data_IF_589701128293
#
_entry.id   IF_589701128293
#
_cell.length_a   1.000
_cell.length_b   1.000
_cell.length_c   1.000
_cell.angle_alpha   90.00
_cell.angle_beta   90.00
_cell.angle_gamma   90.00
#
_symmetry.space_group_name_H-M   'P 1'
#
loop_
_entity.id
_entity.type
_entity.pdbx_description
1 polymer ?
#
# COMPACT_ATOMS: atom_id res chain seq x y z
N UNK A 1 34.52 2.99 41.93
CA UNK A 1 32.94 3.22 41.06
C UNK A 1 32.05 3.21 42.23
N UNK A 2 30.76 4.01 41.45
CA UNK A 2 29.41 3.78 42.11
C UNK A 2 28.71 2.40 42.38
N UNK A 3 27.67 2.40 43.79
CA UNK A 3 27.15 0.84 43.57
C UNK A 3 26.09 1.30 42.37
N UNK A 4 25.53 1.79 41.57
CA UNK A 4 24.73 1.44 40.23
C UNK A 4 25.88 1.30 39.17
N UNK A 5 26.74 1.03 39.32
CA UNK A 5 27.90 1.25 38.33
C UNK A 5 28.41 -0.60 38.55
N UNK A 6 27.94 -0.89 39.65
CA UNK A 6 28.58 -2.29 39.87
C UNK A 6 27.33 -3.01 40.00
N UNK A 7 25.93 -2.43 39.79
CA UNK A 7 24.67 -3.28 39.17
C UNK A 7 24.62 -3.57 37.91
N UNK A 8 25.21 -2.70 37.32
CA UNK A 8 24.98 -2.42 35.75
C UNK A 8 26.41 -3.76 35.45
N UNK A 9 27.25 -4.10 36.49
CA UNK A 9 28.62 -5.08 36.06
C UNK A 9 28.13 -6.13 36.71
N UNK A 10 26.99 -6.37 37.77
CA UNK A 10 26.87 -7.41 38.18
C UNK A 10 26.71 -8.84 37.63
N UNK A 11 25.26 -9.12 36.57
CA UNK A 11 25.70 -10.48 35.81
C UNK A 11 27.40 -11.11 35.49
N UNK A 12 27.88 -9.91 34.87
CA UNK A 12 29.27 -10.11 34.34
C UNK A 12 30.18 -10.60 35.36
N UNK A 13 30.16 -10.11 36.57
CA UNK A 13 30.86 -10.56 37.69
C UNK A 13 30.52 -12.09 38.01
N UNK A 14 29.24 -12.24 38.26
CA UNK A 14 29.29 -13.54 38.85
C UNK A 14 29.31 -14.69 37.65
N UNK A 15 29.26 -14.01 36.03
CA UNK A 15 29.12 -15.04 35.24
C UNK A 15 30.81 -15.07 34.62
N UNK A 16 31.36 -14.46 35.57
CA UNK A 16 33.01 -14.59 35.63
C UNK A 16 33.53 -13.96 34.07
N UNK A 17 33.17 -12.78 33.48
CA UNK A 17 33.27 -12.70 32.04
C UNK A 17 33.71 -10.93 31.88
N UNK A 18 34.02 -10.75 33.11
CA UNK A 18 34.65 -9.39 33.42
C UNK A 18 35.93 -9.34 33.09
N UNK A 19 36.44 -8.40 32.70
CA UNK A 19 38.08 -7.93 32.53
C UNK A 19 38.90 -8.42 33.57
N UNK A 20 40.07 -8.72 34.34
CA UNK A 20 40.67 -8.45 35.14
C UNK A 20 40.60 -7.27 35.68
N UNK A 21 40.80 -5.90 35.06
CA UNK A 21 41.07 -4.69 35.51
C UNK A 21 39.29 -4.31 36.12
N UNK A 22 38.56 -5.08 35.32
CA UNK A 22 37.16 -4.35 35.76
C UNK A 22 37.07 -4.98 37.30
N UNK A 23 37.57 -6.51 37.37
CA UNK A 23 37.22 -7.17 38.42
C UNK A 23 37.77 -6.70 39.85
N UNK A 24 38.78 -6.38 39.77
CA UNK A 24 39.65 -5.60 40.38
C UNK A 24 39.02 -4.42 41.20
N UNK A 25 38.68 -3.69 39.93
CA UNK A 25 37.59 -2.82 40.54
C UNK A 25 36.16 -2.97 41.06
N UNK A 26 35.89 -3.92 40.68
CA UNK A 26 34.52 -4.29 41.47
C UNK A 26 35.09 -5.05 42.91
N UNK A 27 36.33 -5.57 43.42
CA UNK A 27 36.20 -6.46 44.51
C UNK A 27 36.64 -4.83 45.64
N UNK A 28 37.44 -3.96 45.37
CA UNK A 28 37.84 -2.70 45.77
C UNK A 28 36.50 -2.40 46.35
N UNK A 29 35.36 -1.97 45.63
CA UNK A 29 34.18 -1.36 46.27
C UNK A 29 33.08 -3.24 47.19
N UNK A 30 33.46 -4.21 46.72
CA UNK A 30 33.11 -4.95 47.83
C UNK A 30 33.47 -4.99 48.96
N UNK A 31 34.66 -4.54 49.07
CA UNK A 31 35.60 -4.38 50.53
C UNK A 31 34.85 -3.08 51.02
N UNK A 32 34.54 -2.02 50.37
CA UNK A 32 34.13 -1.06 51.43
C UNK A 32 32.95 -1.05 51.39
N UNK A 33 31.83 -1.81 50.54
CA UNK A 33 30.28 -1.06 50.27
C UNK A 33 29.86 -2.61 51.21
N UNK A 34 28.98 -2.84 51.87
CA UNK A 34 28.44 -4.07 52.64
C UNK A 34 27.26 -4.56 52.29
N UNK A 35 26.37 -3.46 51.48
CA UNK A 35 25.13 -3.58 50.35
C UNK A 35 25.25 -3.80 49.25
N UNK A 36 26.46 -3.74 48.31
CA UNK A 36 26.66 -4.85 47.48
C UNK A 36 27.25 -5.77 47.74
N UNK A 37 28.03 -6.13 48.76
CA UNK A 37 28.37 -7.00 49.20
C UNK A 37 27.43 -8.63 49.12
N UNK A 38 26.10 -8.26 50.13
CA UNK A 38 25.09 -8.87 49.69
C UNK A 38 24.56 -9.39 48.68
N UNK A 39 24.15 -8.10 47.79
CA UNK A 39 23.92 -8.18 46.54
C UNK A 39 24.43 -9.78 45.77
N UNK A 40 26.17 -9.54 46.13
CA UNK A 40 26.47 -10.15 45.28
C UNK A 40 26.53 -11.71 45.55
N UNK A 41 26.31 -10.96 46.83
CA UNK A 41 26.15 -12.89 47.57
C UNK A 41 24.90 -13.55 47.33
N UNK A 42 23.97 -13.16 47.28
CA UNK A 42 22.24 -13.60 46.64
C UNK A 42 22.34 -13.58 45.16
N UNK A 43 22.98 -13.00 44.82
CA UNK A 43 22.96 -13.21 42.93
C UNK A 43 23.69 -14.51 43.12
N UNK A 44 24.79 -14.75 43.57
CA UNK A 44 25.39 -16.27 43.30
C UNK A 44 25.23 -16.99 44.12
N UNK A 45 24.09 -17.33 45.08
CA UNK A 45 23.52 -18.11 45.90
C UNK A 45 22.46 -18.61 44.34
N UNK A 46 21.15 -17.66 44.26
CA UNK A 46 20.74 -17.15 42.65
C UNK A 46 20.90 -18.61 41.62
N UNK A 47 22.03 -17.89 41.30
CA UNK A 47 22.80 -19.05 40.00
C UNK A 47 22.93 -20.36 40.32
N UNK A 48 23.52 -20.41 41.95
CA UNK A 48 24.01 -22.22 42.13
C UNK A 48 22.82 -22.57 42.77
N UNK A 49 21.52 -22.06 42.62
CA UNK A 49 20.27 -22.89 43.03
C UNK A 49 20.07 -23.44 41.44
N UNK A 50 19.73 -22.19 40.76
CA UNK A 50 19.47 -22.54 39.53
C UNK A 50 20.39 -23.64 38.73
N UNK A 51 21.88 -23.94 39.19
CA UNK A 51 22.24 -25.12 38.69
C UNK A 51 22.28 -26.38 39.28
N UNK A 52 21.21 -26.61 40.25
CA UNK A 52 20.63 -27.60 41.03
C UNK A 52 19.46 -28.01 39.99
N UNK A 53 19.14 -27.41 39.05
CA UNK A 53 18.04 -28.12 38.47
C UNK A 53 18.26 -29.06 37.05
N UNK A 54 17.53 -29.95 36.91
CA UNK A 54 17.80 -31.02 36.27
C UNK A 54 18.08 -30.66 34.89
N UNK A 55 19.61 -31.01 34.33
CA UNK A 55 19.20 -30.81 32.83
C UNK A 55 18.81 -32.12 32.35
N UNK A 56 18.11 -31.34 31.15
CA UNK A 56 16.83 -31.91 30.54
C UNK A 56 17.60 -32.79 28.96
N UNK A 57 17.38 -34.30 28.72
CA UNK A 57 17.65 -34.77 27.61
C UNK A 57 18.02 -33.84 26.25
N UNK A 58 18.81 -33.43 25.82
CA UNK A 58 19.00 -33.05 24.64
C UNK A 58 18.73 -33.41 23.26
N UNK A 59 17.59 -33.63 22.53
CA UNK A 59 16.96 -34.23 20.96
C UNK A 59 18.14 -34.82 20.58
N UNK A 60 18.19 -35.81 20.15
CA UNK A 60 19.40 -36.55 18.96
C UNK A 60 19.75 -35.80 18.09
N UNK A 61 18.54 -35.28 17.27
CA UNK A 61 19.18 -34.48 16.15
C UNK A 61 19.03 -33.06 15.96
N UNK A 62 19.42 -32.24 17.76
CA UNK A 62 19.97 -31.26 17.72
C UNK A 62 20.99 -30.69 17.22
N UNK A 63 22.23 -31.80 17.34
CA UNK A 63 23.88 -31.67 17.20
C UNK A 63 24.04 -31.61 16.09
N UNK A 64 23.23 -32.55 15.62
CA UNK A 64 23.40 -32.32 13.75
C UNK A 64 22.42 -31.31 13.28
N UNK A 65 21.31 -30.98 13.46
CA UNK A 65 21.18 -29.31 13.47
C UNK A 65 22.28 -28.18 13.34
N UNK A 66 22.60 -27.90 14.89
CA UNK A 66 23.32 -26.77 14.52
C UNK A 66 25.11 -27.00 14.14
N UNK A 67 25.56 -28.76 13.85
CA UNK A 67 26.81 -28.75 12.66
C UNK A 67 25.99 -28.36 11.47
N UNK A 68 24.89 -28.33 10.89
CA UNK A 68 24.42 -28.36 9.59
C UNK A 68 24.69 -26.64 10.03
N UNK A 69 23.70 -26.13 10.52
CA UNK A 69 23.50 -24.33 10.50
C UNK A 69 24.99 -23.99 10.64
N UNK A 70 25.55 -24.11 11.74
CA UNK A 70 26.68 -23.56 11.44
C UNK A 70 27.91 -23.86 10.54
N UNK A 71 28.12 -24.81 9.78
CA UNK A 71 28.55 -24.84 8.41
C UNK A 71 28.06 -24.37 7.76
N UNK A 72 26.72 -24.25 7.39
CA UNK A 72 25.89 -23.37 5.95
C UNK A 72 26.18 -22.00 6.46
N UNK A 73 26.09 -21.35 7.31
CA UNK A 73 25.79 -20.24 8.08
C UNK A 73 24.51 -19.16 7.70
N UNK A 74 24.00 -20.32 7.93
CA UNK A 74 22.49 -19.56 7.82
C UNK A 74 21.66 -19.97 9.01
N UNK A 75 21.39 -19.00 9.85
CA UNK A 75 20.77 -19.65 11.30
C UNK A 75 19.28 -19.62 10.76
N UNK A 76 18.91 -20.54 11.03
CA UNK A 76 17.49 -21.04 10.24
C UNK A 76 16.85 -20.00 11.77
N UNK A 77 15.47 -19.05 10.96
CA UNK A 77 14.43 -18.34 12.04
C UNK A 77 13.68 -19.86 12.72
N UNK A 78 13.88 -19.41 14.23
CA UNK A 78 12.71 -20.41 15.03
C UNK A 78 11.40 -20.56 14.58
N UNK A 79 10.87 -21.88 13.99
CA UNK A 79 10.11 -22.33 13.69
C UNK A 79 8.92 -22.32 14.30
N UNK A 80 7.95 -20.98 14.86
CA UNK A 80 6.84 -21.09 15.44
C UNK A 80 5.65 -22.05 14.32
N UNK A 81 5.82 -23.71 14.96
CA UNK A 81 4.76 -24.55 13.66
C UNK A 81 3.87 -24.07 14.79
N UNK A 82 2.57 -23.16 13.99
CA UNK A 82 1.06 -22.67 14.68
C UNK A 82 0.28 -22.81 12.96
N UNK A 83 -0.44 -22.98 13.13
CA UNK A 83 -2.20 -23.19 11.86
C UNK A 83 -1.77 -21.23 11.28
N UNK A 84 -1.22 -20.65 12.50
CA UNK A 84 -1.71 -19.24 11.90
C UNK A 84 -0.49 -18.54 11.28
N UNK A 85 0.32 -19.30 11.09
CA UNK A 85 1.87 -19.05 10.38
C UNK A 85 1.86 -18.89 9.14
N UNK A 86 0.81 -19.10 7.89
CA UNK A 86 0.51 -18.99 6.98
C UNK A 86 -0.40 -18.05 6.64
N UNK A 87 -1.52 -17.49 7.28
CA UNK A 87 -1.91 -16.56 7.52
C UNK A 87 -1.08 -15.07 7.52
N UNK A 88 -0.15 -15.30 8.86
CA UNK A 88 0.71 -14.21 9.00
C UNK A 88 1.83 -13.89 7.88
N UNK A 89 2.09 -15.05 7.41
CA UNK A 89 3.12 -14.50 5.68
C UNK A 89 2.28 -14.04 4.87
N UNK A 90 1.23 -14.33 4.43
CA UNK A 90 0.45 -13.88 3.69
C UNK A 90 0.02 -12.43 3.89
N UNK A 91 -0.48 -12.13 5.23
CA UNK A 91 -0.85 -10.57 5.60
C UNK A 91 0.46 -9.72 6.21
N UNK A 92 1.61 -10.45 6.48
CA UNK A 92 2.55 -9.75 7.01
C UNK A 92 2.84 -8.41 6.30
N UNK A 93 2.54 -8.27 4.88
CA UNK A 93 3.04 -7.10 4.24
C UNK A 93 1.84 -6.04 4.22
N UNK A 94 0.34 -6.71 4.89
CA UNK A 94 -0.52 -5.99 4.99
C UNK A 94 -0.63 -5.21 6.67
N UNK A 95 -0.31 -6.11 7.46
CA UNK A 95 -0.41 -5.66 8.95
C UNK A 95 0.85 -4.12 8.96
N UNK A 96 1.69 -4.17 8.12
CA UNK A 96 2.85 -3.37 8.29
C UNK A 96 2.24 -1.72 8.87
N UNK A 97 2.70 -1.04 10.12
CA UNK A 97 1.59 -0.47 11.00
C UNK A 97 1.76 0.94 9.41
N UNK A 98 2.75 1.10 7.81
CA UNK A 98 2.73 1.95 7.29
C UNK A 98 1.40 1.70 6.16
N UNK A 99 1.21 0.94 6.07
CA UNK A 99 0.00 0.41 4.95
C UNK A 99 -1.07 0.68 5.82
N UNK A 100 -1.26 0.07 7.45
CA UNK A 100 -2.64 0.26 7.56
C UNK A 100 -3.34 1.83 7.86
N UNK A 101 -2.24 2.64 7.43
CA UNK A 101 -3.38 4.41 7.78
C UNK A 101 -3.48 4.86 6.33
N UNK A 102 -2.81 3.80 5.07
CA UNK A 102 -3.29 4.80 4.06
C UNK A 102 -4.62 3.83 3.91
N UNK A 103 -5.22 2.72 3.83
CA UNK A 103 -6.03 2.08 3.77
C UNK A 103 -7.61 2.07 5.03
N UNK A 104 -6.77 2.61 5.58
CA UNK A 104 -7.83 3.52 6.43
C UNK A 104 -8.40 4.64 6.21
N UNK A 105 -7.59 4.85 5.30
CA UNK A 105 -8.04 7.17 4.78
C UNK A 105 -8.69 5.98 3.86
N UNK A 106 -8.55 5.15 2.41
CA UNK A 106 -8.92 5.27 1.04
C UNK A 106 -10.59 4.62 1.70
N UNK A 107 -10.65 3.76 2.86
CA UNK A 107 -12.25 2.97 3.32
C UNK A 107 -13.06 4.50 3.73
N UNK A 108 -12.58 5.29 4.16
CA UNK A 108 -13.06 6.08 4.93
C UNK A 108 -13.47 7.44 4.07
N UNK A 109 -12.44 7.73 2.99
CA UNK A 109 -13.18 8.76 1.92
C UNK A 109 -14.07 7.98 1.35
N UNK A 110 -14.06 6.50 0.51
CA UNK A 110 -14.85 6.09 -0.13
C UNK A 110 -16.36 6.08 0.82
N UNK A 111 -16.45 5.25 1.71
CA UNK A 111 -17.35 5.86 2.62
C UNK A 111 -18.22 7.43 3.04
N UNK A 112 -17.34 7.81 3.21
CA UNK A 112 -17.78 10.07 3.50
C UNK A 112 -18.25 9.78 1.97
N UNK A 113 -17.58 9.60 0.92
CA UNK A 113 -18.35 9.61 -0.70
C UNK A 113 -19.57 9.11 -0.83
N UNK A 114 -19.62 8.40 -0.32
CA UNK A 114 -20.92 7.28 -0.71
C UNK A 114 -22.11 8.11 0.43
N UNK A 115 -22.15 7.94 1.61
CA UNK A 115 -22.89 9.22 2.44
C UNK A 115 -23.04 10.43 1.39
N UNK A 116 -22.13 11.22 0.88
CA UNK A 116 -22.41 12.69 0.19
C UNK A 116 -23.57 12.66 -0.95
N UNK A 117 -23.06 11.57 -1.64
CA UNK A 117 -23.73 11.06 -2.65
C UNK A 117 -25.44 10.59 -2.89
N UNK A 118 -25.87 10.43 -1.39
CA UNK A 118 -27.20 9.96 -0.85
C UNK A 118 -27.29 8.49 -1.22
N UNK A 119 -26.52 8.20 -2.03
CA UNK A 119 -26.98 6.36 -1.92
C UNK A 119 -27.01 6.01 -1.05
N UNK A 120 -28.44 6.21 0.21
CA UNK A 120 -29.07 5.42 0.85
C UNK A 120 -28.35 3.89 0.41
N UNK A 121 -27.83 3.17 1.32
CA UNK A 121 -27.56 1.36 1.12
C UNK A 121 -28.42 1.39 1.86
N UNK A 122 -30.00 1.37 1.51
CA UNK A 122 -31.47 0.45 1.62
C UNK A 122 -30.76 -0.60 1.62
N UNK A 123 -31.24 -1.66 2.69
CA UNK A 123 -30.31 -3.06 3.25
C UNK A 123 -30.17 -3.77 1.91
N UNK A 124 -29.08 -3.75 1.16
CA UNK A 124 -28.86 -4.82 -0.03
C UNK A 124 -29.33 -5.82 0.47
N UNK A 125 -30.34 -6.47 0.26
CA UNK A 125 -30.54 -7.94 0.22
C UNK A 125 -30.01 -8.90 -0.69
N UNK A 126 -29.36 -10.25 0.09
CA UNK A 126 -28.19 -10.44 -0.97
C UNK A 126 -29.17 -11.37 -1.70
N UNK A 127 -30.59 -11.20 -2.35
CA UNK A 127 -31.31 -11.62 -3.24
C UNK A 127 -31.31 -10.53 -4.61
N UNK A 128 -30.94 -9.14 -4.21
CA UNK A 128 -30.81 -8.33 -5.33
C UNK A 128 -29.75 -8.11 -6.12
N UNK A 129 -28.89 -8.78 -5.72
CA UNK A 129 -27.50 -9.35 -6.91
C UNK A 129 -27.88 -9.72 -8.15
N UNK A 130 -28.49 -9.47 -8.85
CA UNK A 130 -28.71 -10.01 -10.52
C UNK A 130 -27.46 -8.99 -11.04
N UNK A 131 -26.87 -9.35 -11.54
CA UNK A 131 -26.04 -8.28 -12.18
C UNK A 131 -26.55 -7.71 -13.37
N UNK A 132 -27.80 -8.02 -13.58
CA UNK A 132 -28.38 -7.66 -14.96
C UNK A 132 -29.04 -6.33 -14.47
N UNK A 133 -30.02 -5.91 -13.11
CA UNK A 133 -30.77 -5.02 -12.85
C UNK A 133 -29.58 -4.25 -12.21
N UNK A 134 -28.57 -4.50 -11.93
CA UNK A 134 -27.74 -3.50 -10.95
C UNK A 134 -27.37 -2.57 -12.64
N UNK A 135 -26.67 -3.16 -13.59
CA UNK A 135 -26.44 -2.77 -15.13
C UNK A 135 -27.33 -1.29 -15.22
N UNK A 136 -28.53 -1.71 -15.09
CA UNK A 136 -29.73 -1.00 -15.84
C UNK A 136 -30.11 0.07 -15.12
N UNK A 137 -29.67 0.05 -14.07
CA UNK A 137 -30.21 1.03 -12.98
C UNK A 137 -28.50 1.94 -13.19
N UNK A 138 -27.55 1.72 -13.44
CA UNK A 138 -26.36 2.60 -13.64
C UNK A 138 -26.77 3.37 -15.10
N UNK A 139 -27.21 2.28 -16.28
CA UNK A 139 -27.30 2.78 -17.64
C UNK A 139 -28.50 3.97 -17.89
N UNK A 140 -28.95 3.78 -16.89
CA UNK A 140 -30.35 4.80 -17.07
C UNK A 140 -29.74 5.91 -16.17
N UNK A 141 -29.33 5.63 -15.41
CA UNK A 141 -28.42 7.09 -14.50
C UNK A 141 -27.47 8.09 -15.29
N UNK A 142 -26.32 7.16 -15.99
CA UNK A 142 -25.24 7.87 -16.75
C UNK A 142 -26.17 8.50 -18.08
N UNK A 143 -27.30 7.70 -19.08
CA UNK A 143 -28.76 8.59 -20.03
C UNK A 143 -28.40 9.65 -19.56
N UNK A 144 -29.64 9.65 -18.17
CA UNK A 144 -30.19 10.82 -17.41
C UNK A 144 -28.97 12.37 -17.41
N UNK A 145 -27.75 11.89 -17.02
CA UNK A 145 -26.70 13.12 -16.89
C UNK A 145 -26.14 13.64 -17.75
N UNK A 146 -26.13 12.55 -18.67
CA UNK A 146 -25.68 12.84 -20.36
C UNK A 146 -26.22 13.93 -20.92
N UNK A 147 -27.42 13.49 -21.10
CA UNK A 147 -28.89 14.84 -22.03
C UNK A 147 -28.55 16.30 -20.69
N UNK A 148 -28.42 16.33 -19.49
CA UNK A 148 -28.34 17.38 -18.33
C UNK A 148 -26.93 18.01 -19.15
N UNK A 149 -25.74 17.50 -19.19
CA UNK A 149 -24.59 17.71 -19.81
C UNK A 149 -24.73 18.28 -21.02
N UNK A 150 -25.41 18.12 -22.06
CA UNK A 150 -25.42 18.15 -23.40
C UNK A 150 -25.89 19.29 -23.74
N UNK A 151 -27.35 19.68 -23.55
CA UNK A 151 -28.06 20.79 -22.46
C UNK A 151 -27.77 21.69 -22.10
N UNK A 152 -26.69 21.64 -20.98
CA UNK A 152 -25.93 22.70 -20.42
C UNK A 152 -24.90 22.68 -21.68
N UNK A 153 -23.85 22.31 -22.16
CA UNK A 153 -23.52 22.96 -23.48
C UNK A 153 -24.12 23.36 -24.67
N UNK A 154 -24.86 23.33 -24.92
CA UNK A 154 -25.85 23.96 -25.95
C UNK A 154 -26.12 25.37 -25.66
N UNK A 155 -26.71 25.57 -24.28
CA UNK A 155 -26.92 26.67 -23.81
C UNK A 155 -26.05 27.90 -23.65
N UNK A 156 -24.41 27.23 -23.70
CA UNK A 156 -23.44 28.32 -23.38
C UNK A 156 -23.15 29.54 -24.57
N UNK A 157 -23.44 30.62 -24.12
CA UNK A 157 -23.20 31.50 -24.93
C UNK A 157 -21.72 31.67 -26.15
N UNK A 158 -21.19 31.25 -24.79
CA UNK A 158 -19.54 30.71 -25.57
C UNK A 158 -19.44 30.43 -26.68
N UNK A 159 -20.44 29.71 -27.22
CA UNK A 159 -20.55 28.75 -28.77
C UNK A 159 -21.06 29.41 -30.25
N UNK A 160 -21.65 30.72 -29.17
CA UNK A 160 -22.23 31.84 -30.20
C UNK A 160 -21.10 32.52 -30.74
N UNK A 161 -20.54 33.10 -29.65
CA UNK A 161 -19.39 34.23 -29.40
C UNK A 161 -18.27 33.39 -30.78
N UNK A 162 -18.06 32.21 -30.73
CA UNK A 162 -16.56 31.79 -31.03
C UNK A 162 -16.67 31.17 -32.80
N UNK A 163 -18.96 31.39 -33.10
CA UNK A 163 -18.99 30.90 -34.22
C UNK A 163 -19.09 32.39 -34.78
N UNK A 164 -19.44 33.64 -33.96
CA UNK A 164 -19.74 34.56 -34.87
C UNK A 164 -17.99 35.12 -35.14
N UNK A 165 -17.12 34.67 -34.09
CA UNK A 165 -15.78 35.41 -34.40
C UNK A 165 -15.06 34.87 -35.40
N UNK A 166 -15.81 33.20 -35.97
CA UNK A 166 -15.29 32.53 -36.96
C UNK A 166 -15.76 33.35 -38.16
N UNK A 167 -16.99 33.68 -38.31
CA UNK A 167 -17.48 34.32 -39.70
C UNK A 167 -16.70 35.78 -39.77
N UNK A 168 -16.44 36.31 -38.22
CA UNK A 168 -15.94 38.04 -38.70
C UNK A 168 -14.35 37.48 -39.26
N UNK A 169 -13.66 36.69 -38.99
CA UNK A 169 -11.82 36.54 -39.42
C UNK A 169 -12.70 35.99 -41.25
N UNK A 170 -13.71 35.37 -41.69
CA UNK A 170 -13.76 34.75 -42.60
C UNK A 170 -13.92 35.67 -43.78
N UNK A 171 -14.67 37.17 -43.37
CA UNK A 171 -15.19 38.34 -43.87
C UNK A 171 -13.97 39.17 -43.91
N UNK A 172 -13.32 38.72 -42.85
CA UNK A 172 -11.85 39.68 -42.88
C UNK A 172 -10.42 39.30 -43.47
N UNK A 173 -11.02 37.75 -44.14
CA UNK A 173 -9.86 37.82 -45.11
C UNK A 173 -9.74 37.68 -46.53
N UNK A 174 -11.28 38.07 -46.73
CA UNK A 174 -11.83 38.42 -47.86
C UNK A 174 -11.49 40.01 -48.40
N UNK A 175 -11.04 40.78 -47.44
CA UNK A 175 -10.94 42.56 -47.60
C UNK A 175 -9.44 43.02 -46.88
N UNK A 176 -8.62 42.56 -47.35
CA UNK A 176 -7.32 43.22 -46.80
C UNK A 176 -6.14 43.00 -47.96
N UNK A 177 -5.26 43.83 -48.48
CA UNK A 177 -4.22 43.59 -49.90
C UNK A 177 -3.14 43.61 -49.37
N UNK A 178 -2.37 43.00 -50.09
CA UNK A 178 -0.81 42.51 -50.88
C UNK A 178 0.45 43.39 -49.89
N UNK A 179 0.81 42.51 -49.03
CA UNK A 179 2.87 42.90 -49.44
C UNK A 179 3.72 44.03 -49.34
N UNK A 180 4.74 44.33 -49.46
CA UNK A 180 6.06 42.85 -49.35
C UNK A 180 7.01 42.74 -48.42
N UNK A 181 7.56 41.07 -48.57
CA UNK A 181 8.73 41.30 -48.25
C UNK A 181 10.20 40.92 -47.39
N UNK A 182 10.27 40.28 -46.46
CA UNK A 182 11.54 39.80 -46.60
C UNK A 182 11.87 38.19 -46.17
N UNK A 183 12.25 37.49 -47.41
CA UNK A 183 12.54 36.28 -47.79
C UNK A 183 13.86 35.57 -46.85
N UNK A 184 14.37 34.84 -46.41
CA UNK A 184 14.01 33.65 -46.63
C UNK A 184 15.05 32.33 -46.22
N UNK A 185 14.44 30.86 -46.51
CA UNK A 185 15.28 29.68 -46.29
C UNK A 185 15.14 28.80 -44.69
N UNK A 186 14.58 28.07 -44.55
CA UNK A 186 14.21 26.94 -46.12
C UNK A 186 14.05 25.64 -45.04
N UNK A 187 13.42 24.60 -45.45
CA UNK A 187 12.91 24.07 -46.46
C UNK A 187 11.01 23.40 -46.06
N UNK A 188 10.27 23.63 -46.72
CA UNK A 188 9.49 23.08 -47.93
C UNK A 188 9.29 21.40 -47.46
N UNK A 189 7.62 20.97 -47.49
CA UNK A 189 6.95 20.47 -48.64
C UNK A 189 6.95 19.16 -48.65
N UNK A 190 5.88 18.64 -48.32
CA UNK A 190 4.40 18.77 -49.10
C UNK A 190 3.51 17.85 -48.57
N UNK A 191 2.40 18.46 -48.48
CA UNK A 191 1.14 17.74 -48.60
C UNK A 191 0.96 16.81 -50.04
N UNK A 192 -0.37 16.98 -50.68
CA UNK A 192 -2.12 16.19 -49.54
C UNK A 192 -2.72 15.49 -50.43
N UNK A 193 -3.46 14.89 -49.79
CA UNK A 193 -4.79 14.53 -50.81
C UNK A 193 -5.92 13.91 -49.52
N UNK A 194 -6.99 14.35 -49.77
CA UNK A 194 -8.40 14.40 -50.47
C UNK A 194 -8.70 12.97 -50.74
N UNK A 195 -9.35 12.18 -50.86
CA UNK A 195 -11.03 12.59 -50.49
C UNK A 195 -12.00 11.11 -50.47
N UNK A 196 -12.81 11.28 -49.77
CA UNK A 196 -13.77 10.62 -50.33
C UNK A 196 -13.58 8.65 -50.68
N UNK A 197 -14.52 8.13 -49.97
CA UNK A 197 -15.53 6.82 -50.35
C UNK A 197 -15.93 6.25 -49.36
N UNK A 198 -17.54 6.70 -48.87
CA UNK A 198 -18.28 5.29 -49.50
C UNK A 198 -18.23 3.83 -49.22
N UNK A 199 -19.40 3.62 -48.95
CA UNK A 199 -19.71 1.96 -48.94
C UNK A 199 -19.51 1.01 -47.70
N UNK A 200 -19.92 0.57 -46.95
CA UNK A 200 -20.83 -0.32 -47.23
C UNK A 200 -20.43 -1.49 -46.04
N UNK A 201 -21.40 -2.70 -46.02
CA UNK A 201 -22.86 -3.02 -45.84
C UNK A 201 -23.22 -3.62 -44.45
N UNK A 202 -24.58 -4.04 -44.40
CA UNK A 202 -25.77 -4.36 -43.16
C UNK A 202 -25.19 -5.39 -42.91
N UNK A 203 -25.52 -6.17 -41.89
CA UNK A 203 -25.94 -7.63 -41.19
C UNK A 203 -26.88 -7.61 -39.78
N UNK A 204 -28.26 -7.24 -40.39
CA UNK A 204 -29.02 -8.75 -39.75
C UNK A 204 -29.96 -8.69 -38.28
N UNK A 205 -30.79 -8.02 -38.19
CA UNK A 205 -31.75 -8.54 -36.69
C UNK A 205 -32.09 -9.93 -36.98
N UNK A 206 -31.69 -11.06 -36.22
CA UNK A 206 -32.72 -12.03 -35.42
C UNK A 206 -33.96 -11.74 -34.90
N UNK A 207 -35.03 -11.84 -35.72
CA UNK A 207 -36.53 -11.64 -35.28
C UNK A 207 -36.54 -13.59 -35.20
N UNK A 208 -37.62 -13.61 -34.19
CA UNK A 208 -37.92 -15.06 -33.68
C UNK A 208 -37.21 -15.24 -31.92
N UNK A 209 -38.13 -16.35 -31.10
CA UNK A 209 -39.71 -16.84 -31.07
C UNK A 209 -40.02 -17.06 -29.65
N UNK A 210 -40.99 -17.30 -29.86
CA UNK A 210 -41.50 -17.62 -28.13
C UNK A 210 -42.25 -17.11 -27.50
N UNK A 211 -44.01 -16.99 -26.90
CA UNK A 211 -44.47 -17.99 -27.01
C UNK A 211 -44.53 -18.41 -25.40
N UNK A 212 -45.26 -18.36 -24.71
CA UNK A 212 -46.11 -18.80 -23.60
C UNK A 212 -46.83 -17.60 -22.89
N UNK A 213 -48.40 -17.64 -23.51
CA UNK A 213 -49.95 -17.60 -22.97
C UNK A 213 -50.86 -17.61 -24.13
#
# INVERSE_FOLDING_TARGET
>A
MKCAELESLLCDYVDGTLTQSERATVELHLASCPGCRLLVEDAKAAVDFMATASVPEPPPALVNAILHEARTGKVSPIRRSGPGHWLGKLFEPIFQPKFAMGMAMTILSFSMLGRLTGVEIRRLTPQDMEPAKVWMTLEDKAYRTWERAKKYYESLRVVYEIQQTLSDWSESQEAAPEEPARKQSGAKTSQPKNQDELEGPIEVRPQGESGKR
#
